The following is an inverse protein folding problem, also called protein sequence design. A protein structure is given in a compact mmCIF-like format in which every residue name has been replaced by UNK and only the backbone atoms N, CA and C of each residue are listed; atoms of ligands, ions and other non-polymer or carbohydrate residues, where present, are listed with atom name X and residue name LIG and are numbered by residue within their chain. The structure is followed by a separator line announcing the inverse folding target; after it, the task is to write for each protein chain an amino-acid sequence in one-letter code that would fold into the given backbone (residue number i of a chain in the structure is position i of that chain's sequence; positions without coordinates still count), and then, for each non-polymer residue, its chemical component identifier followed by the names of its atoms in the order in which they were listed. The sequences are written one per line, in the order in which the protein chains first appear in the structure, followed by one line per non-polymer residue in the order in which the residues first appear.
data_IF_048258036599
#
_entry.id   IF_048258036599
#
_cell.length_a   1.000
_cell.length_b   1.000
_cell.length_c   1.000
_cell.angle_alpha   90.00
_cell.angle_beta   90.00
_cell.angle_gamma   90.00
#
_symmetry.space_group_name_H-M   'P 1'
#
loop_
_entity.id
_entity.type
_entity.pdbx_description
1 polymer ?
#
# COMPACT_ATOMS: atom_id res chain seq x y z
N UNK A 1 9.08 10.80 -10.22
CA UNK A 1 10.29 11.32 -9.11
C UNK A 1 11.84 10.85 -9.64
N UNK A 2 12.75 11.77 -9.44
CA UNK A 2 14.26 11.54 -10.07
C UNK A 2 14.58 10.93 -8.44
N UNK A 3 15.84 10.99 -9.12
CA UNK A 3 16.71 10.49 -7.49
C UNK A 3 16.81 11.68 -7.01
N UNK A 4 17.10 13.19 -7.14
CA UNK A 4 17.01 14.14 -6.09
C UNK A 4 16.13 14.63 -5.24
N UNK A 5 14.89 13.96 -5.68
CA UNK A 5 13.75 14.39 -4.99
C UNK A 5 13.77 13.01 -3.66
N UNK A 6 13.83 11.82 -4.51
CA UNK A 6 13.86 10.86 -3.42
C UNK A 6 15.01 11.00 -2.08
N UNK A 7 16.40 11.51 -2.64
CA UNK A 7 17.30 11.92 -1.77
C UNK A 7 16.39 12.89 -0.76
N UNK A 8 15.67 13.83 -0.97
CA UNK A 8 15.34 15.19 -0.66
C UNK A 8 14.12 14.49 0.77
N UNK A 9 13.22 13.84 0.31
CA UNK A 9 12.38 12.90 0.77
C UNK A 9 13.13 12.40 2.10
N UNK A 10 14.09 11.30 1.67
CA UNK A 10 15.19 10.98 2.74
C UNK A 10 15.57 11.79 3.59
N UNK A 11 16.31 12.39 3.04
CA UNK A 11 16.40 13.64 4.18
C UNK A 11 15.75 14.43 4.88
N UNK A 12 14.42 14.62 4.87
CA UNK A 12 13.34 15.48 5.37
C UNK A 12 12.75 14.88 6.32
N UNK A 13 12.73 13.16 6.10
CA UNK A 13 12.23 12.18 7.10
C UNK A 13 13.31 11.91 8.04
N UNK A 14 14.63 11.77 8.25
CA UNK A 14 15.95 12.05 8.82
C UNK A 14 15.73 13.45 9.91
N UNK A 15 15.05 14.69 9.42
CA UNK A 15 14.76 15.76 10.12
C UNK A 15 13.54 15.60 10.92
N UNK A 16 12.54 15.11 10.63
CA UNK A 16 11.22 15.18 10.80
C UNK A 16 11.48 14.19 12.28
N UNK A 17 12.04 12.99 12.03
CA UNK A 17 11.64 11.90 12.52
C UNK A 17 13.05 11.47 13.37
N UNK A 18 13.12 11.07 14.67
CA UNK A 18 14.78 10.98 14.80
C UNK A 18 14.96 9.44 14.92
N UNK A 19 15.04 9.16 13.12
CA UNK A 19 16.06 7.86 12.43
C UNK A 19 17.51 7.63 13.24
N UNK A 20 18.15 6.53 12.91
CA UNK A 20 19.15 5.94 13.55
C UNK A 20 19.94 5.90 12.15
N UNK A 21 18.93 5.04 11.25
CA UNK A 21 19.44 4.36 10.33
C UNK A 21 18.11 4.61 9.29
N UNK A 22 18.43 4.81 7.73
CA UNK A 22 17.86 4.70 6.46
C UNK A 22 18.32 3.83 6.00
N UNK A 23 17.87 2.88 5.51
CA UNK A 23 18.28 1.83 4.51
C UNK A 23 17.41 1.46 3.56
N UNK A 24 17.83 1.22 2.38
CA UNK A 24 16.92 1.21 1.06
C UNK A 24 16.96 -0.46 1.13
N UNK A 25 15.54 -0.80 1.08
CA UNK A 25 14.58 -2.05 0.99
C UNK A 25 15.12 -2.69 0.01
N UNK A 26 15.87 -4.00 -0.09
CA UNK A 26 16.10 -5.03 -1.16
C UNK A 26 14.51 -5.74 -2.18
N UNK A 27 13.87 -5.59 -2.71
CA UNK A 27 12.40 -6.36 -3.07
C UNK A 27 12.74 -7.86 -2.64
N UNK A 28 13.62 -8.38 -3.00
CA UNK A 28 13.03 -9.62 -2.66
C UNK A 28 13.23 -9.89 -1.36
N UNK A 29 13.96 -8.53 -0.57
CA UNK A 29 14.04 -9.39 0.61
C UNK A 29 12.89 -8.82 1.65
N UNK A 30 12.23 -7.78 1.02
CA UNK A 30 11.28 -6.96 1.99
C UNK A 30 9.82 -7.47 1.78
N UNK A 31 8.85 -7.09 2.46
CA UNK A 31 7.54 -6.91 2.30
C UNK A 31 6.82 -5.93 2.08
N UNK A 32 5.89 -5.52 0.89
CA UNK A 32 5.61 -4.34 -0.08
C UNK A 32 3.99 -4.33 0.08
N UNK A 33 3.75 -3.45 0.40
CA UNK A 33 2.19 -3.88 0.65
C UNK A 33 1.50 -2.39 0.54
N UNK A 34 0.21 -1.88 -0.54
CA UNK A 34 -0.09 -0.53 -0.52
C UNK A 34 -1.35 -0.96 -0.63
N UNK A 35 -2.30 0.02 0.31
CA UNK A 35 -3.56 0.47 0.22
C UNK A 35 -4.12 1.30 -0.86
N UNK A 36 -5.03 0.86 -1.80
CA UNK A 36 -5.66 1.43 -3.01
C UNK A 36 -7.30 1.43 -2.70
N UNK A 37 -7.93 2.52 -3.00
CA UNK A 37 -9.73 2.46 -3.07
C UNK A 37 -9.55 2.88 -4.49
N UNK A 38 -10.76 2.01 -4.57
CA UNK A 38 -11.61 2.53 -5.80
C UNK A 38 -13.14 2.45 -5.94
N UNK A 39 -12.96 3.54 -6.44
CA UNK A 39 -14.77 4.05 -6.47
C UNK A 39 -15.29 3.77 -7.89
N UNK A 40 -15.99 2.59 -8.11
CA UNK A 40 -16.49 1.91 -9.63
C UNK A 40 -17.54 1.89 -9.79
N UNK A 41 -17.98 2.34 -11.29
CA UNK A 41 -19.06 2.24 -11.46
C UNK A 41 -20.01 1.07 -11.74
N UNK A 42 -21.02 0.87 -11.22
CA UNK A 42 -21.93 -0.56 -10.83
C UNK A 42 -23.25 -0.08 -11.20
N UNK A 43 -23.67 0.01 -12.76
CA UNK A 43 -25.21 0.22 -13.47
C UNK A 43 -26.38 -1.02 -12.87
N UNK A 44 -26.04 -1.93 -12.20
CA UNK A 44 -26.95 -2.48 -12.34
C UNK A 44 -26.38 -3.82 -10.96
N UNK A 45 -27.49 -4.83 -10.86
CA UNK A 45 -26.82 -5.58 -9.91
C UNK A 45 -25.76 -6.65 -10.60
N UNK A 46 -26.00 -7.24 -11.78
CA UNK A 46 -25.13 -7.66 -12.40
C UNK A 46 -23.59 -7.57 -12.05
N UNK A 47 -23.07 -6.03 -12.78
CA UNK A 47 -22.52 -5.36 -12.59
C UNK A 47 -21.62 -5.45 -10.90
N UNK A 48 -22.42 -5.21 -10.35
CA UNK A 48 -22.61 -5.45 -8.73
C UNK A 48 -21.82 -6.87 -8.13
N UNK A 49 -22.73 -7.38 -8.46
CA UNK A 49 -21.86 -8.63 -8.20
C UNK A 49 -20.82 -9.49 -9.13
N UNK A 50 -20.46 -8.95 -10.01
CA UNK A 50 -19.39 -9.08 -10.55
C UNK A 50 -17.71 -8.59 -9.93
N UNK A 51 -17.86 -7.09 -9.57
CA UNK A 51 -17.23 -6.94 -8.75
C UNK A 51 -17.19 -6.67 -7.36
N UNK A 52 -17.91 -7.36 -6.73
CA UNK A 52 -17.99 -8.00 -5.34
C UNK A 52 -17.03 -9.54 -5.89
N UNK A 53 -17.57 -10.30 -6.76
CA UNK A 53 -16.41 -11.39 -7.19
C UNK A 53 -15.27 -10.99 -7.47
N UNK A 54 -14.85 -9.90 -7.70
CA UNK A 54 -13.58 -9.25 -7.99
C UNK A 54 -13.09 -8.99 -6.68
N UNK A 55 -13.65 -8.36 -5.99
CA UNK A 55 -13.02 -8.10 -4.57
C UNK A 55 -12.70 -9.52 -4.04
N UNK A 56 -13.94 -10.31 -3.82
CA UNK A 56 -13.38 -11.25 -2.81
C UNK A 56 -12.23 -12.48 -3.24
N UNK A 57 -12.00 -12.46 -4.82
CA UNK A 57 -11.27 -13.03 -5.84
C UNK A 57 -9.96 -12.68 -4.67
N UNK A 58 -9.39 -11.26 -4.83
CA UNK A 58 -8.52 -10.22 -4.24
C UNK A 58 -8.33 -10.05 -3.10
N UNK A 59 -8.95 -10.34 -2.06
CA UNK A 59 -8.91 -10.16 -0.73
C UNK A 59 -9.30 -9.41 -0.55
N UNK A 60 -10.28 -8.26 -1.10
CA UNK A 60 -10.35 -6.42 -0.83
C UNK A 60 -11.41 -7.11 -0.31
N UNK A 61 -11.84 -5.60 0.77
CA UNK A 61 -13.16 -5.67 1.32
C UNK A 61 -14.02 -4.31 0.39
N UNK A 62 -15.32 -4.53 0.35
CA UNK A 62 -16.43 -3.70 0.13
C UNK A 62 -16.40 -2.92 1.04
N UNK A 63 -16.32 -1.30 0.70
CA UNK A 63 -16.30 -0.32 1.99
C UNK A 63 -17.86 0.67 1.79
N UNK A 64 -18.12 0.82 0.62
CA UNK A 64 -19.18 1.50 0.35
C UNK A 64 -20.13 0.69 -1.04
N UNK A 65 -21.51 1.31 -1.01
CA UNK A 65 -22.37 1.12 -2.02
C UNK A 65 -23.71 1.84 -2.31
N UNK A 66 -23.46 2.36 -3.15
CA UNK A 66 -24.14 3.22 -3.43
C UNK A 66 -25.18 2.93 -4.96
N UNK A 67 -25.94 3.69 -5.13
CA UNK A 67 -26.81 3.42 -6.50
C UNK A 67 -26.11 2.65 -7.46
N UNK A 68 -25.20 3.85 -8.08
CA UNK A 68 -24.57 3.73 -8.89
C UNK A 68 -22.95 3.15 -8.81
N UNK A 69 -22.53 3.44 -7.94
CA UNK A 69 -21.15 2.89 -7.34
C UNK A 69 -21.08 2.20 -6.57
N UNK A 70 -19.65 1.17 -7.01
CA UNK A 70 -19.45 0.89 -5.10
C UNK A 70 -18.02 0.93 -5.05
N UNK A 71 -17.46 0.96 -4.20
CA UNK A 71 -15.96 1.66 -3.20
C UNK A 71 -16.00 0.29 -2.59
N UNK A 72 -14.68 -0.32 -3.04
CA UNK A 72 -13.55 -0.94 -2.41
C UNK A 72 -11.98 -1.07 -2.01
N UNK A 73 -11.92 -1.22 -0.90
CA UNK A 73 -10.00 -1.45 -0.86
C UNK A 73 -9.49 -2.79 -0.50
N UNK A 74 -8.26 -2.46 -1.60
CA UNK A 74 -7.49 -3.60 -1.42
C UNK A 74 -6.49 -3.64 -1.07
N UNK A 75 -5.52 -3.94 -0.67
CA UNK A 75 -4.10 -3.91 0.11
C UNK A 75 -3.62 -5.47 -0.59
N UNK A 76 -2.55 -4.86 -1.38
CA UNK A 76 -1.40 -6.08 -1.78
C UNK A 76 -0.21 -5.47 -2.13
N UNK A 77 0.78 -5.85 -2.55
CA UNK A 77 1.79 -5.17 -3.73
C UNK A 77 1.22 -4.82 -4.86
N UNK A 78 1.94 -4.06 -5.38
CA UNK A 78 1.89 -3.54 -6.95
C UNK A 78 0.91 -4.20 -8.24
N UNK A 79 1.92 -6.19 -8.02
CA UNK A 79 0.84 -6.45 -9.01
C UNK A 79 -0.10 -7.01 -8.96
N UNK A 80 -0.48 -7.04 -7.85
CA UNK A 80 -2.37 -7.50 -7.05
C UNK A 80 -3.06 -6.04 -7.30
N UNK A 81 -1.98 -4.72 -6.65
CA UNK A 81 -3.14 -3.65 -7.17
C UNK A 81 -3.43 -3.46 -8.51
N UNK A 82 -1.98 -3.64 -9.11
CA UNK A 82 -2.67 -3.39 -10.66
C UNK A 82 -3.40 -4.10 -11.23
N UNK A 83 -3.40 -5.25 -11.33
CA UNK A 83 -4.66 -6.28 -11.52
C UNK A 83 -5.51 -6.23 -11.42
N UNK A 84 -5.87 -5.64 -10.00
CA UNK A 84 -7.58 -5.21 -9.63
C UNK A 84 -7.73 -3.81 -10.63
N UNK A 85 -6.96 -3.04 -10.59
CA UNK A 85 -7.29 -1.70 -11.69
C UNK A 85 -7.49 -2.37 -13.02
N UNK A 86 -7.05 -3.22 -13.58
CA UNK A 86 -6.89 -3.34 -14.79
C UNK A 86 -8.13 -4.02 -15.22
N UNK A 87 -8.54 -5.22 -14.53
CA UNK A 87 -10.31 -5.61 -14.23
C UNK A 87 -11.30 -4.80 -13.83
N UNK A 88 -10.89 -3.85 -12.87
CA UNK A 88 -12.18 -3.00 -12.76
C UNK A 88 -12.01 -1.24 -13.77
N UNK A 89 -11.29 -1.42 -14.61
CA UNK A 89 -11.23 -0.58 -15.65
C UNK A 89 -12.19 -0.39 -16.26
N UNK A 90 -12.37 -1.64 -16.30
CA UNK A 90 -13.49 -2.48 -17.57
C UNK A 90 -15.27 -1.91 -16.87
N UNK A 91 -15.37 -1.72 -16.02
CA UNK A 91 -16.46 -1.21 -15.09
C UNK A 91 -16.97 0.64 -15.21
N UNK A 92 -15.15 0.93 -14.96
CA UNK A 92 -15.35 2.75 -14.77
C UNK A 92 -14.82 3.24 -13.87
N UNK A 93 -13.55 3.54 -13.34
CA UNK A 93 -12.97 3.86 -12.07
C UNK A 93 -13.24 5.54 -12.20
N UNK A 94 -14.31 5.29 -11.26
CA UNK A 94 -14.90 6.80 -10.57
C UNK A 94 -13.47 7.98 -10.34
N UNK A 95 -13.21 7.18 -9.09
CA UNK A 95 -11.93 7.48 -8.19
C UNK A 95 -11.02 6.74 -7.91
N UNK A 96 -9.82 7.22 -7.85
CA UNK A 96 -9.24 5.91 -7.47
C UNK A 96 -8.00 6.58 -6.42
N UNK A 97 -7.51 6.31 -5.60
CA UNK A 97 -7.23 6.67 -4.32
C UNK A 97 -5.80 5.40 -3.36
N UNK A 98 -4.49 5.64 -3.90
CA UNK A 98 -3.54 4.79 -3.32
C UNK A 98 -2.73 5.85 -2.26
N UNK A 99 -2.16 4.78 -0.98
CA UNK A 99 -1.74 5.58 -0.02
C UNK A 99 0.28 5.60 -0.45
N UNK A 100 0.70 4.53 -1.60
CA UNK A 100 1.51 4.83 -1.88
C UNK A 100 2.47 3.58 -1.32
N UNK A 101 3.58 2.75 -1.68
CA UNK A 101 4.53 1.56 -1.21
C UNK A 101 4.43 1.76 0.23
N UNK A 102 4.15 0.70 1.09
CA UNK A 102 4.80 0.87 2.32
C UNK A 102 5.98 -0.75 2.50
N UNK A 103 6.52 -0.55 2.75
CA UNK A 103 7.72 -1.76 3.55
C UNK A 103 7.89 -2.36 4.47
N UNK A 104 8.75 -3.15 4.40
CA UNK A 104 9.35 -3.45 5.48
C UNK A 104 10.09 -4.60 5.39
N UNK A 105 10.91 -5.07 6.05
CA UNK A 105 11.85 -5.77 5.59
C UNK A 105 11.72 -7.78 5.83
N UNK A 106 11.79 -8.48 5.41
CA UNK A 106 11.19 -9.47 5.75
C UNK A 106 12.29 -10.78 7.32
N UNK A 107 11.39 -10.99 8.11
CA UNK A 107 11.50 -11.66 9.50
C UNK A 107 13.45 -12.48 9.57
N UNK A 108 14.08 -12.59 8.48
CA UNK A 108 15.06 -13.13 8.40
C UNK A 108 16.11 -11.64 7.95
N UNK A 109 15.66 -10.53 7.42
CA UNK A 109 16.80 -9.44 7.17
C UNK A 109 15.98 -8.70 9.13
N UNK A 110 16.92 -7.72 8.81
CA UNK A 110 16.28 -6.56 10.15
C UNK A 110 17.09 -5.25 9.27
N UNK A 111 16.31 -3.99 10.07
CA UNK A 111 17.18 -3.06 9.14
C UNK A 111 18.57 -2.76 9.54
N UNK A 112 18.72 -2.60 11.12
CA UNK A 112 19.85 -2.67 11.70
C UNK A 112 20.00 -3.56 13.05
N UNK A 113 21.26 -4.72 12.90
CA UNK A 113 21.08 -5.65 13.81
C UNK A 113 21.71 -5.01 15.13
N UNK A 114 22.85 -3.91 14.60
CA UNK A 114 23.63 -2.82 15.62
C UNK A 114 23.16 -2.62 16.36
N UNK A 115 22.36 -1.21 15.80
CA UNK A 115 21.52 -0.49 16.48
C UNK A 115 20.07 -1.18 17.15
N UNK A 116 19.85 -2.38 16.82
CA UNK A 116 18.97 -3.46 17.58
C UNK A 116 19.24 -3.59 18.68
N UNK A 117 20.70 -4.43 18.60
CA UNK A 117 21.51 -4.83 19.90
C UNK A 117 21.36 -3.59 20.78
N UNK A 118 21.61 -2.70 20.16
CA UNK A 118 22.04 -1.38 21.41
C UNK A 118 20.82 -0.67 21.86
N UNK A 119 19.66 -1.59 21.79
CA UNK A 119 18.43 -0.58 22.22
C UNK A 119 18.48 0.20 21.97
N UNK A 120 18.53 1.45 21.00
CA UNK A 120 18.58 2.22 20.08
C UNK A 120 17.63 2.77 19.29
N UNK A 121 16.59 1.35 18.72
CA UNK A 121 15.72 1.18 18.09
C UNK A 121 14.69 1.06 18.64
N UNK A 122 14.44 2.13 19.05
CA UNK A 122 13.10 2.22 20.28
C UNK A 122 11.98 3.13 19.48
N UNK A 123 12.05 3.99 18.89
CA UNK A 123 11.18 4.81 18.13
C UNK A 123 10.10 4.62 17.64
N UNK A 124 10.30 3.18 16.94
CA UNK A 124 8.80 2.33 16.30
C UNK A 124 8.01 2.22 17.25
N UNK A 125 8.59 1.57 18.73
CA UNK A 125 8.02 0.93 19.40
C UNK A 125 7.27 2.67 20.14
N UNK A 126 7.86 3.63 20.32
CA UNK A 126 7.58 4.72 21.15
C UNK A 126 6.31 5.18 20.52
N UNK A 127 6.08 5.31 19.07
CA UNK A 127 5.33 5.78 17.97
C UNK A 127 3.90 4.86 17.96
N UNK A 128 4.23 3.71 18.09
CA UNK A 128 3.00 2.57 18.21
C UNK A 128 2.52 2.67 19.47
#
# INVERSE_FOLDING_TARGET
ANENQTNLMCNQLAKMVPVHSVKLLVPSHSIRRELVLYKVRAKNSEDKNEIIQIANIFRGSIIDVSKETLTLSVIGDEKKTDAVQELLEGFGIVELVRTGMIALERGKYTIDEDTKEKGEFNYGKDVL
#
